data_IF_463021823369
#
_entry.id   IF_463021823369
#
_cell.length_a   1.000
_cell.length_b   1.000
_cell.length_c   1.000
_cell.angle_alpha   90.00
_cell.angle_beta   90.00
_cell.angle_gamma   90.00
#
_symmetry.space_group_name_H-M   'P 1'
#
loop_
_entity.id
_entity.type
_entity.pdbx_description
1 polymer ?
#
# COMPACT_ATOMS: atom_id res chain seq x y z
N UNK A 1 37.52 -3.73 -19.15
CA UNK A 1 36.12 -3.10 -18.74
C UNK A 1 36.05 -3.15 -17.28
N UNK A 2 37.01 -2.33 -16.63
CA UNK A 2 36.43 -2.50 -15.04
C UNK A 2 35.25 -2.05 -15.01
N UNK A 3 34.71 -2.88 -13.85
CA UNK A 3 33.24 -2.43 -13.86
C UNK A 3 33.29 -1.08 -12.33
N UNK A 4 32.23 -0.75 -13.05
CA UNK A 4 31.69 0.50 -12.22
C UNK A 4 31.84 -0.09 -10.64
N UNK A 5 32.18 1.20 -9.66
CA UNK A 5 32.22 0.97 -8.57
C UNK A 5 30.74 1.36 -7.65
N UNK A 6 30.01 0.29 -7.79
CA UNK A 6 28.81 0.08 -6.92
C UNK A 6 29.02 1.06 -5.49
N UNK A 7 27.82 1.72 -4.99
CA UNK A 7 27.43 2.16 -3.96
C UNK A 7 27.29 1.16 -3.02
N UNK A 8 28.28 1.32 -1.82
CA UNK A 8 27.41 0.41 -0.11
C UNK A 8 26.67 -0.01 -0.56
N UNK A 9 25.81 -1.09 0.06
CA UNK A 9 24.50 -1.38 0.29
C UNK A 9 24.13 -1.27 1.71
N UNK A 10 22.76 -0.17 2.09
CA UNK A 10 22.50 0.32 3.32
C UNK A 10 22.31 -0.90 4.43
N UNK A 11 22.10 -2.44 4.08
CA UNK A 11 22.32 -3.59 5.09
C UNK A 11 23.04 -4.53 4.74
N UNK A 12 23.94 -4.93 5.60
CA UNK A 12 24.72 -5.66 5.19
C UNK A 12 24.29 -7.24 5.32
N UNK A 13 25.18 -8.03 4.70
CA UNK A 13 24.45 -9.42 3.98
C UNK A 13 24.14 -10.26 5.64
N UNK A 14 23.39 -10.26 6.00
CA UNK A 14 22.69 -11.14 7.15
C UNK A 14 21.47 -9.90 7.83
N UNK A 15 21.83 -8.80 8.07
CA UNK A 15 20.20 -7.94 8.70
C UNK A 15 19.91 -7.71 7.57
N UNK A 16 18.50 -7.47 9.03
CA UNK A 16 17.64 -7.25 8.20
C UNK A 16 17.01 -5.95 9.03
N UNK A 17 16.00 -4.75 7.86
CA UNK A 17 15.59 -3.68 8.40
C UNK A 17 14.23 -3.72 9.96
N UNK A 18 14.73 -2.54 10.36
CA UNK A 18 13.67 -2.46 11.42
C UNK A 18 12.31 -3.43 11.52
N UNK A 19 11.90 -4.12 12.37
CA UNK A 19 10.24 -4.78 12.43
C UNK A 19 8.99 -3.48 11.99
N UNK A 20 9.44 -2.17 12.20
CA UNK A 20 8.30 -1.41 11.87
C UNK A 20 8.76 -1.37 10.34
N UNK A 21 9.26 -1.82 8.99
CA UNK A 21 9.44 -1.75 8.14
C UNK A 21 8.13 -3.13 7.61
N UNK A 22 8.31 -4.48 8.69
CA UNK A 22 8.06 -5.71 7.56
C UNK A 22 6.42 -5.38 7.50
N UNK A 23 6.23 -5.93 6.10
CA UNK A 23 4.81 -6.10 5.67
C UNK A 23 4.07 -7.60 6.35
N UNK A 24 3.45 -7.31 7.32
CA UNK A 24 2.48 -8.57 8.00
C UNK A 24 2.00 -9.35 6.62
N UNK A 25 2.73 -10.58 6.42
CA UNK A 25 2.17 -11.45 4.95
C UNK A 25 0.96 -12.00 5.76
N UNK A 26 1.27 -13.03 6.55
CA UNK A 26 0.04 -13.72 7.21
C UNK A 26 -1.41 -13.03 6.98
N UNK A 27 -1.43 -11.68 7.46
CA UNK A 27 -2.91 -11.09 7.52
C UNK A 27 -3.53 -10.68 6.53
N UNK A 28 -2.72 -10.36 5.85
CA UNK A 28 -3.88 -9.65 4.21
C UNK A 28 -5.03 -11.18 3.92
N UNK A 29 -4.07 -12.31 3.62
CA UNK A 29 -4.60 -13.71 2.93
C UNK A 29 -5.76 -14.43 4.03
N UNK A 30 -5.87 -14.30 4.79
CA UNK A 30 -7.32 -14.26 5.96
C UNK A 30 -8.25 -13.25 5.74
N UNK A 31 -8.04 -12.07 5.93
CA UNK A 31 -8.77 -10.97 5.22
C UNK A 31 -9.16 -11.02 3.72
N UNK A 32 -8.61 -11.28 2.82
CA UNK A 32 -9.03 -11.39 1.62
C UNK A 32 -10.09 -12.40 1.86
N UNK A 33 -9.91 -13.42 1.90
CA UNK A 33 -10.91 -14.84 2.67
C UNK A 33 -12.10 -14.30 2.75
N UNK A 34 -12.28 -14.01 4.06
CA UNK A 34 -13.41 -13.33 4.77
C UNK A 34 -14.58 -12.78 3.96
N UNK A 35 -13.43 -11.42 2.82
CA UNK A 35 -13.89 -10.36 1.83
C UNK A 35 -14.66 -11.23 0.55
N UNK A 36 -13.86 -12.11 0.55
CA UNK A 36 -14.61 -13.22 -1.04
C UNK A 36 -15.85 -13.84 -0.54
N UNK A 37 -15.79 -14.02 0.93
CA UNK A 37 -16.95 -15.02 1.20
C UNK A 37 -17.88 -14.13 1.61
N UNK A 38 -17.77 -13.07 2.17
CA UNK A 38 -19.04 -12.02 2.51
C UNK A 38 -19.76 -11.31 1.69
N UNK A 39 -18.76 -10.88 0.75
CA UNK A 39 -19.49 -9.80 -0.29
C UNK A 39 -20.49 -10.95 -1.24
N UNK A 40 -21.30 -9.87 -1.99
CA UNK A 40 -21.96 -10.79 -3.24
C UNK A 40 -20.88 -10.49 -3.84
N UNK A 41 -21.29 -11.77 -5.22
CA UNK A 41 -20.31 -11.70 -6.75
C UNK A 41 -20.43 -10.16 -6.99
N UNK A 42 -21.54 -9.67 -7.29
CA UNK A 42 -21.53 -8.26 -8.10
C UNK A 42 -20.21 -7.28 -7.08
N UNK A 43 -20.77 -7.43 -5.92
CA UNK A 43 -20.15 -6.26 -4.72
C UNK A 43 -18.70 -6.35 -4.84
N UNK A 44 -18.41 -8.27 -4.89
CA UNK A 44 -16.87 -8.17 -4.93
C UNK A 44 -15.82 -7.64 -6.20
N UNK A 45 -16.81 -7.73 -7.52
CA UNK A 45 -16.63 -7.25 -8.70
C UNK A 45 -16.14 -6.19 -8.62
N UNK A 46 -17.82 -5.25 -8.44
CA UNK A 46 -17.47 -3.89 -8.33
C UNK A 46 -16.18 -3.11 -7.47
N UNK A 47 -15.91 -3.91 -6.11
CA UNK A 47 -14.54 -3.84 -5.51
C UNK A 47 -13.12 -3.59 -6.25
N UNK A 48 -13.31 -5.18 -6.80
CA UNK A 48 -12.48 -5.50 -7.79
C UNK A 48 -12.01 -4.19 -9.31
N UNK A 49 -12.81 -3.78 -9.51
CA UNK A 49 -13.00 -2.84 -10.58
C UNK A 49 -12.52 -1.47 -10.20
N UNK A 50 -12.90 -1.27 -8.71
CA UNK A 50 -12.42 0.12 -7.76
C UNK A 50 -10.77 0.78 -8.13
N UNK A 51 -10.30 1.97 -7.81
CA UNK A 51 -8.95 2.31 -8.00
C UNK A 51 -8.15 1.53 -7.09
N UNK A 52 -8.98 0.60 -5.66
CA UNK A 52 -8.10 0.16 -4.59
C UNK A 52 -8.00 -1.17 -5.01
N UNK A 53 -9.12 -2.09 -6.66
CA UNK A 53 -8.98 -3.46 -6.80
C UNK A 53 -7.60 -3.87 -7.15
N UNK A 54 -6.42 -3.04 -7.35
CA UNK A 54 -5.04 -3.73 -7.38
C UNK A 54 -4.74 -4.72 -5.86
N UNK A 55 -5.41 -4.29 -5.15
CA UNK A 55 -4.84 -5.23 -3.96
C UNK A 55 -5.12 -6.22 -4.03
N UNK A 56 -6.86 -6.07 -4.70
CA UNK A 56 -7.30 -7.59 -4.91
C UNK A 56 -6.87 -8.30 -6.06
N UNK A 57 -6.58 -7.44 -6.98
CA UNK A 57 -5.67 -8.61 -8.25
C UNK A 57 -4.76 -9.28 -7.86
N UNK A 58 -3.96 -8.47 -6.87
CA UNK A 58 -2.62 -9.20 -6.56
C UNK A 58 -2.43 -10.44 -5.81
N UNK A 59 -3.23 -10.55 -4.84
CA UNK A 59 -3.69 -11.79 -4.38
C UNK A 59 -4.27 -12.89 -5.17
N UNK A 60 -5.77 -12.58 -6.17
CA UNK A 60 -5.34 -13.14 -7.22
C UNK A 60 -4.83 -14.04 -8.30
N UNK A 61 -3.87 -13.19 -8.59
CA UNK A 61 -3.02 -13.35 -9.29
C UNK A 61 -1.15 -14.50 -8.32
N UNK A 62 -1.60 -14.64 -7.33
CA UNK A 62 -0.89 -15.61 -6.10
C UNK A 62 0.71 -14.35 -6.13
N UNK A 63 0.24 -12.96 -5.92
CA UNK A 63 1.66 -12.06 -5.82
C UNK A 63 2.44 -12.38 -4.44
N UNK A 64 1.72 -13.30 -3.59
CA UNK A 64 2.89 -14.03 -2.26
C UNK A 64 3.95 -14.46 -2.74
N UNK A 65 4.68 -14.23 -3.76
CA UNK A 65 5.64 -14.64 -4.51
C UNK A 65 6.87 -13.08 -4.36
N UNK A 66 6.04 -12.09 -4.88
CA UNK A 66 7.01 -10.87 -4.79
C UNK A 66 7.34 -10.29 -3.96
N UNK A 67 7.17 -10.91 -2.20
CA UNK A 67 8.05 -11.01 -1.04
C UNK A 67 9.16 -10.97 -1.36
N UNK A 68 9.37 -11.53 -1.79
CA UNK A 68 11.11 -11.87 -1.96
C UNK A 68 11.85 -10.78 -2.97
N UNK A 69 10.91 -10.35 -4.19
CA UNK A 69 11.41 -9.67 -4.82
C UNK A 69 11.46 -8.30 -3.87
N UNK A 70 10.16 -8.03 -3.44
CA UNK A 70 10.42 -6.56 -2.34
C UNK A 70 11.71 -6.43 -1.58
N UNK A 71 11.58 -7.89 -1.15
CA UNK A 71 13.01 -8.25 0.06
C UNK A 71 14.06 -8.01 -0.35
N UNK A 72 14.38 -8.10 -1.62
CA UNK A 72 15.51 -8.19 -2.95
C UNK A 72 15.72 -6.75 -3.25
N UNK A 73 14.64 -6.10 -3.22
CA UNK A 73 14.79 -4.51 -3.47
C UNK A 73 14.99 -3.96 -2.84
N UNK A 74 14.49 -3.67 -1.32
CA UNK A 74 14.75 -3.77 -0.46
C UNK A 74 16.56 -3.79 0.31
N UNK A 75 16.37 -5.09 0.29
CA UNK A 75 17.74 -5.42 1.39
C UNK A 75 18.79 -5.11 -0.19
N UNK A 76 18.81 -5.28 -1.16
CA UNK A 76 19.88 -4.59 -2.54
C UNK A 76 19.92 -3.03 -2.64
N UNK A 77 19.44 -2.31 -1.42
CA UNK A 77 19.63 -1.00 -2.03
C UNK A 77 20.73 -0.42 -1.63
N UNK A 78 21.61 0.11 -2.53
CA UNK A 78 22.39 1.45 -2.44
C UNK A 78 22.72 2.38 -2.05
N UNK A 79 23.36 2.49 -1.08
CA UNK A 79 23.51 3.84 -0.27
C UNK A 79 23.97 4.97 -1.04
N UNK A 80 22.66 5.31 -1.98
CA UNK A 80 22.78 6.16 -2.70
C UNK A 80 22.32 8.00 -2.10
N UNK A 81 23.09 9.10 -1.81
CA UNK A 81 22.01 10.42 -1.27
C UNK A 81 21.11 10.86 -2.06
N UNK A 82 20.59 10.45 -2.96
CA UNK A 82 19.65 10.72 -3.60
C UNK A 82 18.42 10.54 -2.93
N UNK A 83 17.63 11.92 -2.25
CA UNK A 83 16.60 11.73 -1.63
C UNK A 83 15.43 11.66 -2.81
N UNK A 84 14.48 10.54 -2.65
CA UNK A 84 13.51 10.53 -3.64
C UNK A 84 12.91 9.62 -4.44
N UNK A 85 14.16 9.02 -4.29
CA UNK A 85 14.18 7.31 -4.99
C UNK A 85 14.53 6.37 -4.25
N UNK A 86 13.62 4.88 -4.39
CA UNK A 86 14.47 4.08 -4.07
C UNK A 86 15.47 3.31 -5.57
N UNK A 87 16.30 2.58 -5.27
CA UNK A 87 17.39 2.33 -5.97
C UNK A 87 17.38 0.83 -5.35
N UNK A 88 17.98 -0.30 -5.91
CA UNK A 88 18.11 -1.38 -5.57
C UNK A 88 18.72 -2.38 -7.02
N UNK A 89 19.98 -2.76 -6.85
CA UNK A 89 20.98 -3.54 -7.24
C UNK A 89 20.36 -4.99 -7.53
N UNK A 90 20.20 -5.01 -8.91
CA UNK A 90 19.13 -6.47 -9.50
C UNK A 90 20.54 -6.81 -10.28
N UNK A 91 21.43 -8.05 -9.75
CA UNK A 91 22.78 -8.52 -9.82
C UNK A 91 23.69 -7.19 -10.29
N UNK A 92 24.54 -6.94 -11.23
CA UNK A 92 25.28 -5.49 -11.32
C UNK A 92 24.34 -4.50 -11.77
N UNK A 93 23.27 -4.11 -12.24
CA UNK A 93 23.00 -3.50 -12.77
C UNK A 93 21.88 -2.89 -11.70
N UNK A 94 21.87 -1.20 -11.62
CA UNK A 94 20.72 -0.61 -10.61
C UNK A 94 19.61 0.16 -11.76
N UNK A 95 18.37 -0.41 -10.66
CA UNK A 95 17.38 -0.42 -11.02
C UNK A 95 16.73 0.70 -10.07
N UNK A 96 15.98 2.04 -10.79
CA UNK A 96 15.77 2.90 -10.30
C UNK A 96 13.89 2.77 -10.40
N UNK A 97 13.20 2.57 -9.48
CA UNK A 97 11.52 2.35 -8.52
C UNK A 97 11.15 3.41 -7.71
N UNK A 98 10.35 4.73 -8.39
CA UNK A 98 9.94 5.78 -8.33
C UNK A 98 8.38 6.15 -7.75
N UNK A 99 7.80 6.50 -7.16
CA UNK A 99 6.11 6.88 -7.36
C UNK A 99 5.68 6.89 -8.28
N UNK A 100 6.23 7.27 -9.81
CA UNK A 100 5.78 6.95 -10.61
C UNK A 100 5.39 5.78 -11.42
N UNK A 101 6.48 4.79 -11.16
CA UNK A 101 6.60 3.71 -11.56
C UNK A 101 5.15 3.17 -10.71
N UNK A 102 5.73 3.34 -9.26
CA UNK A 102 4.68 2.86 -9.13
C UNK A 102 3.08 2.54 -8.84
N UNK A 103 2.74 4.25 -9.33
CA UNK A 103 1.38 5.11 -9.68
C UNK A 103 1.25 3.97 -10.95
N UNK A 104 1.73 4.26 -12.30
CA UNK A 104 1.57 3.30 -13.35
C UNK A 104 1.39 2.15 -13.16
N UNK A 105 2.27 1.08 -12.11
CA UNK A 105 1.78 -0.28 -11.72
C UNK A 105 1.04 -0.54 -11.15
N UNK A 106 -0.19 0.35 -9.97
CA UNK A 106 -0.61 -0.03 -9.39
C UNK A 106 -2.19 0.99 -9.37
N UNK A 107 -1.72 2.35 -10.48
CA UNK A 107 -3.22 3.09 -10.35
C UNK A 107 -3.55 3.45 -9.34
N UNK A 108 -3.15 3.81 -8.01
CA UNK A 108 -3.06 3.95 -6.59
C UNK A 108 -3.12 6.05 -6.94
N UNK A 109 -3.52 7.06 -6.57
CA UNK A 109 -3.89 8.12 -6.52
C UNK A 109 -2.03 8.34 -5.72
N UNK A 110 -1.40 9.23 -6.29
CA UNK A 110 -0.15 9.43 -5.97
C UNK A 110 0.39 10.98 -5.62
N UNK A 111 -0.63 11.60 -6.04
CA UNK A 111 -0.93 13.16 -5.54
C UNK A 111 -0.17 13.85 -4.14
N UNK A 112 0.62 14.76 -4.05
CA UNK A 112 0.31 15.49 -2.88
C UNK A 112 -0.36 16.12 -2.35
N UNK A 113 -0.47 16.24 -0.90
CA UNK A 113 -1.56 16.59 0.07
C UNK A 113 -1.02 17.02 1.04
N UNK A 114 -0.87 17.98 1.36
CA UNK A 114 -0.56 18.66 2.54
C UNK A 114 -0.90 17.76 3.99
N UNK A 115 -1.94 17.39 4.57
CA UNK A 115 -2.13 16.81 5.57
C UNK A 115 -2.94 15.46 5.67
N UNK A 116 -2.01 14.79 4.54
CA UNK A 116 -2.07 13.28 4.49
C UNK A 116 -2.19 12.33 5.45
N UNK A 117 -1.68 12.58 6.78
CA UNK A 117 -1.78 11.56 8.02
C UNK A 117 -2.85 11.96 8.75
N UNK A 118 -3.44 13.03 8.54
CA UNK A 118 -4.60 13.80 8.97
C UNK A 118 -5.99 14.61 8.45
N UNK A 119 -6.57 13.58 7.63
CA UNK A 119 -7.44 14.01 7.32
C UNK A 119 -8.62 14.43 7.62
N UNK A 120 -9.12 16.14 7.64
CA UNK A 120 -10.58 15.73 8.52
C UNK A 120 -11.39 15.19 7.92
N UNK A 121 -12.07 14.81 9.05
CA UNK A 121 -13.52 14.24 9.21
C UNK A 121 -14.10 14.39 10.29
N UNK A 122 -15.41 14.85 9.77
CA UNK A 122 -16.54 14.96 11.38
C UNK A 122 -16.78 13.88 12.08
N UNK A 123 -17.11 14.02 13.19
CA UNK A 123 -17.81 12.65 13.80
C UNK A 123 -19.56 12.87 13.46
N UNK A 124 -19.91 12.35 12.69
CA UNK A 124 -21.33 12.32 12.44
C UNK A 124 -21.73 10.94 13.25
N UNK A 125 -23.36 11.38 13.22
CA UNK A 125 -23.99 9.99 13.71
C UNK A 125 -24.25 8.94 12.91
N UNK A 126 -24.19 9.31 11.47
CA UNK A 126 -23.81 8.15 10.66
C UNK A 126 -22.60 7.25 10.87
N UNK A 127 -21.63 7.92 11.18
CA UNK A 127 -20.15 7.82 11.26
C UNK A 127 -20.06 7.21 12.40
N UNK A 128 -20.59 7.60 13.71
CA UNK A 128 -21.09 6.78 15.29
C UNK A 128 -21.71 5.14 15.15
N UNK A 129 -22.84 5.31 14.32
CA UNK A 129 -23.81 4.35 14.04
C UNK A 129 -22.73 3.10 13.12
N UNK A 130 -21.47 3.52 11.91
CA UNK A 130 -21.09 2.55 11.87
C UNK A 130 -20.16 2.13 12.66
N UNK A 131 -19.13 2.73 13.01
CA UNK A 131 -18.32 2.50 14.55
C UNK A 131 -18.87 1.69 15.12
N UNK A 132 -20.15 1.52 15.70
CA UNK A 132 -20.70 0.87 16.90
C UNK A 132 -21.40 -0.29 16.35
N UNK A 133 -21.63 -0.94 15.20
CA UNK A 133 -21.89 -2.10 13.84
C UNK A 133 -20.45 -2.59 14.13
N UNK A 134 -18.98 -2.01 13.93
CA UNK A 134 -18.03 -2.31 13.77
C UNK A 134 -17.92 -2.78 15.18
N UNK A 135 -18.05 -2.65 16.40
CA UNK A 135 -17.96 -2.86 17.60
C UNK A 135 -16.99 -2.46 18.12
N UNK A 136 -16.48 -1.07 18.05
CA UNK A 136 -14.82 -0.23 17.80
C UNK A 136 -15.25 1.14 18.61
N UNK A 137 -15.03 1.42 19.71
CA UNK A 137 -15.24 3.20 19.90
C UNK A 137 -14.32 3.93 18.60
N UNK A 138 -15.46 4.93 18.83
CA UNK A 138 -15.72 6.11 17.57
C UNK A 138 -14.36 6.65 17.17
N UNK A 139 -13.19 6.94 18.77
CA UNK A 139 -12.02 7.60 18.54
C UNK A 139 -10.83 6.27 18.66
N UNK A 140 -11.19 4.98 18.00
CA UNK A 140 -10.13 4.38 17.47
C UNK A 140 -10.10 3.84 16.21
N UNK A 141 -9.51 3.88 15.65
CA UNK A 141 -9.54 3.05 14.07
C UNK A 141 -9.17 1.27 14.73
N UNK A 142 -10.03 0.66 13.52
CA UNK A 142 -10.68 -0.96 13.45
C UNK A 142 -9.26 -1.36 13.40
N UNK A 143 -9.02 -2.62 13.89
CA UNK A 143 -7.80 -3.74 13.95
C UNK A 143 -8.37 -4.61 12.75
N UNK A 144 -7.26 -5.31 12.19
CA UNK A 144 -7.82 -6.41 10.92
C UNK A 144 -8.64 -7.65 11.77
N UNK A 145 -8.28 -7.48 13.05
CA UNK A 145 -8.98 -8.82 13.80
C UNK A 145 -10.37 -8.28 13.79
N UNK A 146 -10.93 -7.31 14.23
CA UNK A 146 -12.11 -6.94 14.50
C UNK A 146 -12.88 -6.86 12.87
N UNK A 147 -12.18 -6.30 11.77
CA UNK A 147 -12.58 -6.48 10.69
C UNK A 147 -12.90 -7.53 10.44
N UNK A 148 -12.19 -8.86 10.65
CA UNK A 148 -12.65 -10.38 9.90
C UNK A 148 -13.81 -10.78 10.84
N UNK A 149 -14.00 -10.48 12.10
CA UNK A 149 -15.03 -10.61 13.47
C UNK A 149 -16.32 -10.00 12.50
N UNK A 150 -16.60 -8.84 12.02
CA UNK A 150 -17.30 -7.73 11.55
C UNK A 150 -17.34 -8.69 10.31
N UNK A 151 -16.93 -8.94 9.10
CA UNK A 151 -17.06 -9.79 7.88
C UNK A 151 -18.25 -11.25 7.90
N UNK A 152 -17.73 -11.57 9.58
CA UNK A 152 -18.51 -12.98 9.79
C UNK A 152 -19.69 -12.88 9.97
N UNK A 153 -20.17 -11.31 10.51
CA UNK A 153 -21.71 -10.89 11.49
C UNK A 153 -22.18 -10.30 10.58
N UNK A 154 -21.87 -9.67 9.13
CA UNK A 154 -22.23 -8.54 8.22
C UNK A 154 -23.61 -9.25 7.26
N UNK A 155 -23.47 -10.27 7.67
CA UNK A 155 -25.02 -10.62 6.40
C UNK A 155 -26.50 -10.01 6.09
N UNK A 156 -26.87 -9.05 7.11
CA UNK A 156 -27.74 -8.20 7.53
C UNK A 156 -27.34 -6.95 7.32
N UNK A 157 -26.49 -6.43 6.94
CA UNK A 157 -25.92 -5.16 6.44
C UNK A 157 -26.32 -4.60 5.41
N UNK A 158 -26.52 -3.37 4.86
CA UNK A 158 -26.90 -2.55 3.68
C UNK A 158 -25.86 -2.69 2.85
N UNK A 159 -26.25 -3.19 1.57
CA UNK A 159 -25.17 -3.06 0.49
C UNK A 159 -23.72 -1.58 0.45
N UNK A 160 -24.19 -0.79 0.82
CA UNK A 160 -23.48 0.64 0.88
C UNK A 160 -22.42 0.42 2.70
N UNK A 161 -23.12 -0.18 3.49
CA UNK A 161 -22.17 -0.14 4.86
C UNK A 161 -21.42 -1.47 4.18
N UNK A 162 -21.79 -2.81 3.78
CA UNK A 162 -20.72 -3.89 3.38
C UNK A 162 -19.84 -3.42 2.35
N UNK A 163 -20.20 -2.43 1.21
CA UNK A 163 -19.14 -1.72 0.59
C UNK A 163 -18.15 -0.51 1.71
N UNK A 164 -18.87 0.20 2.70
CA UNK A 164 -17.43 0.31 3.41
C UNK A 164 -17.08 -0.40 4.37
N UNK A 165 -17.49 -1.61 4.53
CA UNK A 165 -16.51 -2.49 5.20
C UNK A 165 -15.37 -3.13 4.52
N UNK A 166 -15.96 -3.39 3.01
CA UNK A 166 -14.60 -3.55 2.24
C UNK A 166 -13.57 -2.71 1.68
N UNK A 167 -14.36 -1.45 1.44
CA UNK A 167 -12.50 -0.80 1.42
C UNK A 167 -11.79 -0.24 2.89
N UNK A 168 -12.59 -0.65 3.88
CA UNK A 168 -11.84 -0.98 5.15
C UNK A 168 -11.39 -1.80 5.07
N UNK A 169 -11.43 -2.91 4.76
CA UNK A 169 -10.70 -4.43 5.31
C UNK A 169 -9.59 -3.35 4.04
N UNK A 170 -9.34 -3.51 2.60
CA UNK A 170 -8.49 -2.98 2.18
C UNK A 170 -7.43 -2.28 2.97
N UNK A 171 -8.11 -0.93 2.96
CA UNK A 171 -7.09 0.20 4.00
C UNK A 171 -6.71 -0.88 5.29
N UNK A 172 -7.44 -1.59 6.13
CA UNK A 172 -6.31 -2.15 6.98
C UNK A 172 -5.28 -3.38 6.73
N UNK A 173 -5.68 -4.41 5.47
CA UNK A 173 -4.91 -5.43 5.59
C UNK A 173 -4.12 -5.12 4.53
N UNK A 174 -4.23 -4.20 3.48
CA UNK A 174 -3.10 -3.96 2.83
C UNK A 174 -2.30 -2.72 2.48
N UNK A 175 -2.74 -1.65 2.72
CA UNK A 175 -2.26 -0.43 3.13
C UNK A 175 -1.61 0.06 4.04
N UNK A 176 -2.45 -0.14 5.01
CA UNK A 176 -1.64 -0.03 6.55
C UNK A 176 -0.82 -1.08 7.25
N UNK A 177 -1.66 -2.53 6.76
CA UNK A 177 -0.94 -3.74 6.92
C UNK A 177 -0.40 -3.65 8.34
N UNK A 178 -0.92 -3.80 9.61
CA UNK A 178 -0.41 -3.20 11.18
C UNK A 178 -0.64 -5.21 11.25
N UNK A 179 0.06 -4.69 12.44
CA UNK A 179 -0.23 -6.11 13.40
C UNK A 179 -2.12 -6.75 13.87
N UNK A 180 -2.15 -7.75 13.54
CA UNK A 180 -3.70 -8.00 13.62
C UNK A 180 -4.64 -7.44 14.44
N UNK A 181 -3.99 -7.33 15.49
CA UNK A 181 -4.49 -6.85 16.99
C UNK A 181 -4.24 -4.95 16.83
N UNK A 182 -3.32 -4.62 16.59
CA UNK A 182 -3.09 -3.16 16.29
C UNK A 182 -3.54 -2.36 15.93
N UNK A 183 -5.13 -1.48 16.35
CA UNK A 183 -5.93 -0.67 15.70
C UNK A 183 -5.25 0.28 14.67
N UNK A 184 -6.08 0.35 13.60
CA UNK A 184 -5.48 1.26 12.37
C UNK A 184 -5.44 2.66 12.74
N UNK A 185 -4.96 3.85 11.94
CA UNK A 185 -5.31 5.00 11.77
C UNK A 185 -6.59 5.70 11.85
N UNK A 186 -7.24 6.36 12.79
CA UNK A 186 -8.90 5.87 13.06
C UNK A 186 -8.94 7.69 11.92
N UNK A 187 -8.03 8.59 11.88
CA UNK A 187 -8.11 9.61 10.94
C UNK A 187 -8.64 9.16 9.79
N UNK A 188 -7.92 8.27 9.15
CA UNK A 188 -7.59 7.84 7.74
C UNK A 188 -8.97 6.93 7.36
N UNK A 189 -9.41 5.83 8.63
CA UNK A 189 -10.31 4.99 8.66
C UNK A 189 -11.53 5.95 8.43
N UNK A 190 -12.01 6.90 8.97
CA UNK A 190 -13.13 7.27 9.11
C UNK A 190 -13.90 7.95 7.41
N UNK A 191 -12.43 7.66 6.64
CA UNK A 191 -12.75 8.83 5.53
C UNK A 191 -13.48 7.24 4.54
N UNK A 192 -13.87 6.23 4.99
CA UNK A 192 -14.79 5.33 4.28
C UNK A 192 -16.13 5.89 4.08
N UNK A 193 -16.31 6.50 5.05
CA UNK A 193 -17.35 7.15 5.08
C UNK A 193 -18.10 7.83 4.07
N UNK A 194 -17.10 8.58 3.34
CA UNK A 194 -17.02 9.26 2.20
C UNK A 194 -16.51 8.61 0.86
N UNK A 195 -16.43 7.29 0.38
CA UNK A 195 -15.94 7.03 -0.25
C UNK A 195 -15.58 7.41 -1.63
N UNK A 196 -15.99 8.29 -2.40
CA UNK A 196 -15.20 8.98 -3.26
C UNK A 196 -13.93 10.20 -2.93
N UNK A 197 -13.86 10.05 -2.23
CA UNK A 197 -13.07 10.88 -1.14
C UNK A 197 -12.06 9.69 -0.84
N UNK A 198 -12.22 8.51 -0.82
CA UNK A 198 -11.63 7.59 -0.32
C UNK A 198 -10.42 7.07 -1.45
N UNK A 199 -11.90 6.54 -2.43
CA UNK A 199 -10.64 6.37 -3.53
C UNK A 199 -9.86 7.27 -3.92
N UNK A 200 -10.05 8.16 -4.25
CA UNK A 200 -8.96 9.44 -4.82
C UNK A 200 -8.32 9.94 -3.80
N UNK A 201 -8.21 9.15 -2.46
CA UNK A 201 -6.95 9.15 -1.36
C UNK A 201 -5.96 9.72 -1.96
N UNK A 202 -4.68 9.63 -1.37
CA UNK A 202 -3.60 9.53 -1.59
C UNK A 202 -2.93 8.13 -1.48
N UNK A 203 -3.56 6.98 -1.29
CA UNK A 203 -3.06 5.96 -0.93
C UNK A 203 -1.69 5.53 -1.56
N UNK A 204 -1.43 5.71 -2.80
CA UNK A 204 0.15 5.25 -2.96
C UNK A 204 1.54 5.85 -2.25
N UNK A 205 0.71 6.77 -1.47
CA UNK A 205 1.69 7.63 -0.53
C UNK A 205 1.81 7.53 0.77
N UNK A 206 0.51 6.28 1.27
CA UNK A 206 0.63 5.85 2.53
C UNK A 206 0.83 4.50 2.20
N UNK A 207 0.98 3.75 1.56
CA UNK A 207 1.07 2.19 1.36
C UNK A 207 2.53 1.98 1.75
N UNK A 208 2.54 0.82 2.49
CA UNK A 208 3.86 0.16 2.81
C UNK A 208 5.25 0.22 2.03
N UNK A 209 4.98 -0.11 0.82
CA UNK A 209 5.84 0.09 -0.38
C UNK A 209 6.32 1.47 -0.41
N UNK A 210 5.95 2.59 0.52
CA UNK A 210 6.64 4.15 0.19
C UNK A 210 6.60 4.37 2.00
N UNK A 211 6.38 3.30 2.79
CA UNK A 211 6.57 3.89 3.99
C UNK A 211 7.89 3.08 4.60
N UNK A 212 8.48 2.24 4.25
CA UNK A 212 10.50 1.90 4.20
C UNK A 212 10.79 3.88 4.74
N UNK A 213 11.77 3.79 5.88
CA UNK A 213 12.21 4.56 6.35
C UNK A 213 12.22 5.83 5.17
N UNK A 214 13.19 5.36 3.75
CA UNK A 214 13.85 5.83 2.80
C UNK A 214 12.38 6.71 2.39
N UNK A 215 12.08 6.05 1.94
CA UNK A 215 10.33 6.27 1.66
C UNK A 215 9.50 7.80 2.06
N UNK A 216 9.47 7.57 3.62
CA UNK A 216 9.26 9.09 4.81
C UNK A 216 9.85 10.31 4.31
N UNK A 217 11.37 9.95 4.53
CA UNK A 217 12.32 11.21 4.08
C UNK A 217 11.95 11.10 2.51
N UNK A 218 11.55 10.65 1.63
CA UNK A 218 10.96 11.19 0.07
C UNK A 218 9.86 12.24 0.33
N UNK A 219 9.49 12.92 1.14
CA UNK A 219 8.06 13.13 1.29
C UNK A 219 8.53 14.88 2.62
N UNK A 220 9.84 15.75 2.03
CA UNK A 220 9.95 16.96 1.96
C UNK A 220 9.76 17.85 0.93
N UNK A 221 8.46 18.04 0.83
CA UNK A 221 8.13 19.66 -0.34
C UNK A 221 8.89 20.59 -0.29
N UNK A 222 9.89 20.35 -0.85
CA UNK A 222 10.74 21.98 -1.10
C UNK A 222 11.19 22.01 -2.27
N UNK A 223 10.48 23.05 -2.92
CA UNK A 223 10.89 23.35 -4.47
C UNK A 223 12.64 23.14 -4.68
N UNK A 224 13.51 22.54 -5.55
CA UNK A 224 15.11 22.31 -5.00
C UNK A 224 15.45 21.35 -5.97
N UNK A 225 16.19 22.25 -7.24
CA UNK A 225 16.56 22.12 -8.90
C UNK A 225 15.91 22.27 -9.77
N UNK A 226 16.42 22.94 -10.65
CA UNK A 226 16.01 23.27 -12.13
C UNK A 226 16.60 21.92 -12.96
N UNK A 227 15.78 21.33 -13.27
CA UNK A 227 15.90 20.16 -13.82
C UNK A 227 15.27 18.71 -13.75
N UNK A 228 14.46 18.76 -12.41
CA UNK A 228 13.72 17.37 -11.97
C UNK A 228 12.20 17.57 -12.78
N UNK A 229 12.02 16.87 -13.85
CA UNK A 229 10.88 17.37 -14.28
C UNK A 229 9.74 15.64 -13.61
N UNK A 230 9.06 15.32 -12.66
CA UNK A 230 8.43 14.25 -12.29
C UNK A 230 7.59 13.92 -13.70
N UNK A 231 7.19 14.60 -14.50
CA UNK A 231 6.34 14.23 -15.46
C UNK A 231 7.37 13.50 -16.50
N UNK A 232 8.89 13.62 -16.34
CA UNK A 232 9.28 12.60 -17.61
C UNK A 232 8.54 11.17 -17.70
N UNK A 233 8.65 11.31 -19.10
CA UNK A 233 8.06 9.88 -19.69
C UNK A 233 8.75 8.41 -19.71
N UNK A 234 8.04 7.91 -18.89
CA UNK A 234 8.29 6.47 -18.44
C UNK A 234 9.30 5.59 -19.55
N UNK A 235 10.42 4.75 -19.24
CA UNK A 235 11.43 4.25 -20.43
C UNK A 235 10.53 2.63 -20.45
N UNK A 236 9.38 2.53 -21.35
CA UNK A 236 9.38 1.42 -21.49
C UNK A 236 9.84 0.02 -21.67
N UNK A 237 11.46 0.39 -21.98
CA UNK A 237 12.03 -0.95 -22.06
C UNK A 237 12.38 -1.62 -21.24
N UNK A 238 13.00 -0.46 -20.10
CA UNK A 238 13.72 -1.09 -19.28
C UNK A 238 12.23 -1.57 -17.95
N UNK A 239 10.72 -0.83 -18.34
CA UNK A 239 10.14 -1.32 -17.71
C UNK A 239 9.76 -2.91 -17.85
N UNK A 240 9.76 -2.95 -19.25
CA UNK A 240 9.76 -4.63 -20.22
C UNK A 240 11.08 -5.61 -19.70
N UNK A 241 11.80 -5.22 -19.21
CA UNK A 241 13.29 -5.33 -18.88
C UNK A 241 13.27 -6.53 -17.72
N UNK A 242 12.48 -5.26 -17.01
CA UNK A 242 11.91 -5.66 -15.57
C UNK A 242 11.24 -6.79 -15.24
N UNK A 243 10.18 -6.69 -16.00
CA UNK A 243 9.25 -7.05 -16.28
C UNK A 243 9.38 -8.70 -16.49
N UNK A 244 10.63 -8.77 -17.61
CA UNK A 244 10.26 -10.25 -18.40
C UNK A 244 11.56 -10.98 -17.18
N UNK A 245 12.51 -10.40 -16.80
CA UNK A 245 13.55 -10.69 -15.36
C UNK A 245 12.17 -11.64 -14.42
N UNK A 246 11.10 -10.36 -13.85
CA UNK A 246 10.26 -11.26 -13.18
C UNK A 246 9.88 -12.38 -13.26
N UNK A 247 9.64 -12.76 -14.74
CA UNK A 247 9.29 -14.43 -14.89
C UNK A 247 10.47 -15.29 -14.74
N UNK A 248 11.49 -14.84 -14.96
CA UNK A 248 12.46 -16.00 -15.04
C UNK A 248 13.02 -15.86 -13.54
N UNK A 249 12.76 -14.93 -12.79
CA UNK A 249 13.20 -15.37 -11.44
C UNK A 249 12.34 -16.71 -10.67
N UNK A 250 13.57 -17.90 -10.17
CA UNK A 250 12.43 -19.24 -9.60
C UNK A 250 12.46 -18.78 -8.18
#
# INVERSE_FOLDING_TARGET
MEMPELPRRIYTLGEEPPAVHSIPYHTCWTLHTALKKTLHDDEYEELKESKLGVFIKFQELGFDWASRLVHYMLGFQPDIKKKYEVWSLIGPEPVRFSLLEFENLTDLNCEYMEDLERPHSAVTKELTSFWEMLGVHVEAGPSTQEIIATLDRCEGWSRDDRKRLAYLAIFTGYIEGRKYSTPTRVSLARLVMELERFENYPWGRQSPYTANSTARVIISNRKLYPGYNPFAPIDNKKLKELADWLKTCP
#
